data_IF_699077404134
#
_entry.id   IF_699077404134
#
_cell.length_a   1.000
_cell.length_b   1.000
_cell.length_c   1.000
_cell.angle_alpha   90.00
_cell.angle_beta   90.00
_cell.angle_gamma   90.00
#
_symmetry.space_group_name_H-M   'P 1'
#
loop_
_entity.id
_entity.type
_entity.pdbx_description
1 polymer ?
#
# COMPACT_ATOMS: atom_id res chain seq x y z
N UNK A 1 -2.51 1.99 4.87
CA UNK A 1 -2.98 0.38 5.13
C UNK A 1 -4.15 0.55 6.54
N UNK A 2 -4.74 -0.46 6.42
CA UNK A 2 -5.50 -0.85 7.92
C UNK A 2 -5.26 -2.27 8.01
N UNK A 3 -5.32 -2.04 9.55
CA UNK A 3 -5.19 -3.82 9.82
C UNK A 3 -6.67 -3.32 11.06
N UNK A 4 -7.57 -4.83 10.85
CA UNK A 4 -8.69 -5.18 11.46
C UNK A 4 -7.54 -6.04 12.98
N UNK A 5 -6.95 -6.61 13.07
CA UNK A 5 -6.28 -7.54 14.15
C UNK A 5 -5.09 -6.50 15.34
N UNK A 6 -5.50 -5.20 16.08
CA UNK A 6 -4.01 -5.38 15.93
C UNK A 6 -3.50 -6.32 17.24
N UNK A 7 -4.04 -7.38 17.91
CA UNK A 7 -2.86 -8.10 19.03
C UNK A 7 -2.40 -8.99 17.43
N UNK A 8 -3.38 -9.78 16.93
CA UNK A 8 -2.92 -10.54 16.16
C UNK A 8 -1.63 -10.10 15.13
N UNK A 9 -1.71 -8.77 14.57
CA UNK A 9 -0.54 -8.10 14.03
C UNK A 9 0.58 -7.82 14.68
N UNK A 10 0.65 -7.72 16.22
CA UNK A 10 1.72 -7.43 17.38
C UNK A 10 2.62 -8.55 17.40
N UNK A 11 1.66 -9.70 17.62
CA UNK A 11 2.53 -11.16 17.92
C UNK A 11 2.80 -11.43 16.39
N UNK A 12 2.32 -11.48 15.19
CA UNK A 12 2.85 -11.63 13.65
C UNK A 12 3.55 -10.73 13.30
N UNK A 13 4.24 -9.27 13.76
CA UNK A 13 5.38 -9.15 13.45
C UNK A 13 6.34 -9.34 14.64
N UNK A 14 6.26 -9.57 16.26
CA UNK A 14 7.10 -9.61 17.02
C UNK A 14 7.54 -11.17 16.17
N UNK A 15 7.27 -12.16 15.99
CA UNK A 15 7.50 -13.14 15.88
C UNK A 15 8.51 -13.50 14.29
N UNK A 16 8.06 -12.19 13.68
CA UNK A 16 9.00 -11.42 12.08
C UNK A 16 10.27 -10.98 12.67
N UNK A 17 9.96 -10.50 13.13
CA UNK A 17 11.29 -9.45 14.25
C UNK A 17 12.33 -11.16 14.86
N UNK A 18 11.76 -12.06 15.29
CA UNK A 18 12.47 -12.92 16.08
C UNK A 18 13.02 -13.60 14.83
N UNK A 19 12.21 -14.07 13.48
CA UNK A 19 12.95 -14.78 12.82
C UNK A 19 14.24 -13.53 12.11
N UNK A 20 14.20 -12.37 11.67
CA UNK A 20 15.22 -12.09 10.97
C UNK A 20 16.34 -11.82 12.41
N UNK A 21 15.81 -11.88 13.27
CA UNK A 21 17.10 -11.42 14.51
C UNK A 21 17.99 -12.96 13.98
N UNK A 22 17.31 -13.92 13.59
CA UNK A 22 18.37 -14.72 14.00
C UNK A 22 18.64 -15.48 12.21
N UNK A 23 18.42 -14.72 11.48
CA UNK A 23 18.61 -15.23 10.18
C UNK A 23 19.11 -13.90 8.78
N UNK A 24 19.97 -13.90 8.67
CA UNK A 24 20.46 -12.93 7.28
C UNK A 24 19.30 -12.64 5.91
N UNK A 25 18.14 -12.93 6.39
CA UNK A 25 17.16 -13.18 5.31
C UNK A 25 16.28 -12.02 5.41
N UNK A 26 15.48 -11.89 4.37
CA UNK A 26 14.33 -10.61 4.34
C UNK A 26 13.06 -11.15 4.47
N UNK A 27 12.69 -10.88 5.30
CA UNK A 27 10.69 -12.04 5.46
C UNK A 27 10.07 -10.24 4.91
N UNK A 28 9.06 -10.94 4.40
CA UNK A 28 7.60 -10.09 3.97
C UNK A 28 6.72 -10.80 4.43
N UNK A 29 5.64 -9.89 4.48
CA UNK A 29 4.21 -10.12 4.91
C UNK A 29 3.27 -10.38 3.96
N UNK A 30 2.66 -11.47 4.21
CA UNK A 30 1.78 -11.89 2.74
C UNK A 30 0.79 -11.58 3.31
N UNK A 31 -0.79 -11.14 2.79
CA UNK A 31 -2.23 -11.48 3.27
C UNK A 31 -2.38 -13.12 2.10
N UNK A 32 -3.17 -13.28 2.26
CA UNK A 32 -4.01 -14.14 1.28
C UNK A 32 -5.19 -13.88 0.31
N UNK A 33 -4.90 -13.62 -0.51
CA UNK A 33 -5.96 -13.10 -1.65
C UNK A 33 -7.46 -13.58 -1.51
N UNK A 34 -8.42 -12.49 -1.49
CA UNK A 34 -9.91 -13.25 -1.21
C UNK A 34 -10.58 -12.81 -2.91
N UNK A 35 -9.74 -11.73 -3.53
CA UNK A 35 -10.61 -11.48 -4.71
C UNK A 35 -9.52 -11.46 -5.67
N UNK A 36 -9.47 -11.56 -7.17
CA UNK A 36 -8.30 -10.91 -8.02
C UNK A 36 -8.30 -9.33 -8.12
N UNK A 37 -7.64 -9.20 -7.10
CA UNK A 37 -7.15 -7.41 -7.46
C UNK A 37 -5.66 -7.36 -8.34
N UNK A 38 -6.04 -6.34 -9.34
CA UNK A 38 -4.94 -5.67 -9.99
C UNK A 38 -3.93 -4.49 -9.23
N UNK A 39 -4.22 -4.07 -8.36
CA UNK A 39 -3.63 -2.91 -7.68
C UNK A 39 -2.58 -3.72 -7.26
N UNK A 40 -2.73 -4.50 -6.36
CA UNK A 40 -1.85 -5.67 -5.50
C UNK A 40 -0.26 -6.52 -6.42
N UNK A 41 0.84 -6.43 -5.59
CA UNK A 41 1.82 -7.43 -5.83
C UNK A 41 1.15 -8.61 -5.71
N UNK A 42 1.65 -9.85 -6.53
CA UNK A 42 1.23 -10.77 -5.47
C UNK A 42 2.60 -12.05 -5.74
N UNK A 43 2.77 -12.60 -4.39
CA UNK A 43 4.33 -13.36 -3.70
C UNK A 43 3.81 -14.68 -4.06
N UNK A 44 4.57 -15.59 -5.05
CA UNK A 44 4.29 -17.38 -4.41
C UNK A 44 5.32 -17.58 -4.07
N UNK A 45 4.59 -18.19 -3.17
CA UNK A 45 4.77 -19.11 -1.91
C UNK A 45 6.12 -20.44 -2.92
N UNK A 46 7.53 -20.90 -2.44
CA UNK A 46 8.08 -21.76 -2.71
C UNK A 46 7.60 -23.05 -1.79
N UNK A 47 8.74 -24.02 -2.41
CA UNK A 47 8.27 -25.47 -1.41
C UNK A 47 9.18 -25.63 -0.24
N UNK A 48 10.17 -24.67 0.10
CA UNK A 48 11.10 -24.47 0.91
C UNK A 48 10.32 -23.99 2.36
N UNK A 49 9.91 -24.56 3.42
CA UNK A 49 8.80 -24.09 4.23
C UNK A 49 10.17 -24.24 5.72
N UNK A 50 9.81 -22.88 6.35
CA UNK A 50 10.97 -23.08 7.55
C UNK A 50 9.68 -23.44 8.93
N UNK A 51 8.45 -22.86 8.63
CA UNK A 51 7.18 -23.24 9.53
C UNK A 51 6.12 -23.37 8.83
N UNK A 52 4.58 -23.54 9.88
CA UNK A 52 3.70 -23.73 8.69
C UNK A 52 2.93 -22.43 8.04
N UNK A 53 3.50 -21.30 8.33
CA UNK A 53 3.31 -19.68 7.68
C UNK A 53 4.40 -19.29 7.16
N UNK A 54 5.69 -19.93 7.38
CA UNK A 54 6.53 -18.95 6.77
C UNK A 54 7.37 -19.75 5.25
N UNK A 55 7.42 -19.65 4.15
CA UNK A 55 7.91 -20.25 2.87
C UNK A 55 9.10 -19.22 2.29
N UNK A 56 9.90 -19.99 1.66
CA UNK A 56 10.58 -18.99 0.98
C UNK A 56 9.76 -18.91 -0.72
N UNK A 57 10.55 -17.52 -0.89
CA UNK A 57 9.67 -16.65 -2.06
C UNK A 57 10.09 -17.61 -3.44
N UNK A 58 9.52 -18.15 -4.09
CA UNK A 58 9.16 -18.30 -5.15
C UNK A 58 9.98 -17.83 -6.36
N UNK A 59 8.04 -16.77 -6.83
CA UNK A 59 8.34 -15.41 -7.45
C UNK A 59 7.61 -14.35 -7.32
N UNK A 60 7.89 -12.97 -7.91
CA UNK A 60 6.91 -11.83 -7.41
C UNK A 60 6.14 -11.45 -8.47
N UNK A 61 4.94 -10.99 -8.50
CA UNK A 61 4.78 -10.02 -9.69
C UNK A 61 3.72 -9.51 -9.42
N UNK A 62 4.42 -7.66 -9.64
CA UNK A 62 3.53 -6.53 -9.60
C UNK A 62 2.49 -6.24 -10.50
N UNK A 63 1.14 -5.64 -9.93
CA UNK A 63 0.02 -5.44 -10.50
C UNK A 63 -0.32 -6.49 -11.69
N UNK A 64 -0.63 -7.51 -11.43
CA UNK A 64 -0.63 -8.45 -12.89
C UNK A 64 -2.03 -7.86 -13.30
N UNK A 65 -2.26 -8.18 -14.42
CA UNK A 65 -3.62 -8.64 -15.48
C UNK A 65 -4.44 -9.05 -14.59
N UNK A 66 -5.88 -8.59 -14.98
CA UNK A 66 -6.55 -9.26 -14.46
C UNK A 66 -7.04 -11.05 -14.61
N UNK A 67 -6.50 -11.04 -15.74
CA UNK A 67 -6.21 -13.19 -15.61
C UNK A 67 -5.38 -13.51 -15.09
N UNK A 68 -4.50 -12.88 -15.25
CA UNK A 68 -3.57 -13.77 -13.76
C UNK A 68 -3.45 -13.40 -12.87
N UNK A 69 -4.73 -12.15 -12.10
CA UNK A 69 -4.58 -12.39 -10.64
C UNK A 69 -5.80 -13.18 -10.26
N UNK A 70 -6.61 -13.69 -11.23
CA UNK A 70 -7.53 -14.70 -11.38
C UNK A 70 -7.16 -15.94 -10.70
N UNK A 71 -5.62 -16.42 -11.74
CA UNK A 71 -5.48 -17.71 -11.68
C UNK A 71 -4.35 -17.14 -10.62
N UNK A 72 -3.81 -16.48 -10.50
CA UNK A 72 -3.17 -16.38 -8.81
C UNK A 72 -3.93 -17.04 -7.58
N UNK A 73 -5.44 -16.87 -7.39
CA UNK A 73 -6.11 -16.38 -5.99
C UNK A 73 -6.73 -18.01 -6.56
N UNK A 74 -6.99 -18.53 -7.68
CA UNK A 74 -7.16 -19.87 -8.02
C UNK A 74 -6.13 -20.77 -7.15
N UNK A 75 -4.82 -20.41 -7.71
CA UNK A 75 -4.10 -21.48 -7.38
C UNK A 75 -3.87 -21.89 -6.13
N UNK A 76 -4.63 -20.76 -4.90
CA UNK A 76 -4.03 -20.62 -3.65
C UNK A 76 -2.34 -20.75 -3.59
N UNK A 77 -1.36 -20.85 -4.41
CA UNK A 77 -0.14 -20.54 -4.30
C UNK A 77 0.59 -19.23 -3.70
N UNK A 78 -0.25 -18.11 -4.13
CA UNK A 78 0.08 -16.71 -4.05
C UNK A 78 -0.88 -16.31 -2.83
N UNK A 79 -0.14 -14.83 -2.37
CA UNK A 79 0.07 -14.27 -1.19
C UNK A 79 -0.22 -12.74 -2.00
N UNK A 80 -0.92 -11.64 -1.61
CA UNK A 80 -0.49 -10.63 -1.93
C UNK A 80 0.16 -9.85 -0.83
N UNK A 81 1.07 -9.21 -1.52
CA UNK A 81 2.22 -8.21 -0.95
C UNK A 81 1.39 -7.51 0.07
N UNK A 82 1.92 -7.11 1.14
CA UNK A 82 1.56 -6.34 1.95
C UNK A 82 2.51 -5.04 1.76
N UNK A 83 3.62 -5.18 1.01
CA UNK A 83 4.55 -4.00 1.73
C UNK A 83 5.08 -3.81 3.21
N UNK A 84 4.72 -4.58 3.83
CA UNK A 84 5.63 -4.95 5.53
C UNK A 84 6.62 -5.84 5.31
N UNK A 85 7.58 -5.03 5.12
CA UNK A 85 8.77 -5.87 5.13
C UNK A 85 9.75 -5.61 6.51
N UNK A 86 10.62 -6.92 6.98
CA UNK A 86 11.74 -7.46 8.15
C UNK A 86 12.92 -7.39 7.78
N UNK A 87 13.59 -6.62 8.64
CA UNK A 87 15.20 -7.44 7.79
C UNK A 87 16.31 -7.11 9.03
N UNK A 88 17.12 -7.18 8.88
CA UNK A 88 18.43 -6.51 9.60
C UNK A 88 18.84 -5.33 8.96
N UNK A 89 19.07 -4.57 9.93
CA UNK A 89 19.74 -3.33 9.13
C UNK A 89 21.16 -3.55 8.42
N UNK A 90 21.78 -4.54 8.72
CA UNK A 90 23.45 -4.92 8.25
C UNK A 90 22.69 -5.78 6.96
N UNK A 91 22.02 -6.68 6.61
CA UNK A 91 21.68 -7.45 5.80
C UNK A 91 21.10 -6.13 4.34
N UNK A 92 20.36 -5.38 4.70
CA UNK A 92 19.67 -4.06 3.91
C UNK A 92 20.91 -3.10 3.62
N UNK A 93 22.11 -2.68 4.20
CA UNK A 93 23.42 -2.40 4.01
C UNK A 93 23.80 -2.92 3.06
N UNK A 94 24.34 -4.21 2.96
CA UNK A 94 24.52 -6.03 2.45
C UNK A 94 24.00 -5.35 1.07
N UNK A 95 22.62 -5.63 0.77
CA UNK A 95 22.38 -5.71 -0.11
C UNK A 95 22.70 -4.08 -1.07
N UNK A 96 22.56 -3.11 -0.70
CA UNK A 96 22.38 -2.04 -1.11
C UNK A 96 23.75 -1.60 -1.25
N UNK A 97 24.96 -2.26 -0.80
CA UNK A 97 26.31 -2.00 -1.56
C UNK A 97 26.52 -2.96 -2.14
N UNK A 98 26.46 -4.14 -2.12
CA UNK A 98 26.36 -5.02 -3.61
C UNK A 98 25.62 -4.78 -4.67
N UNK A 99 24.46 -4.46 -4.88
CA UNK A 99 23.76 -4.12 -5.76
C UNK A 99 23.70 -2.56 -6.44
N UNK A 100 25.12 -2.14 -6.04
CA UNK A 100 25.07 -0.78 -6.60
C UNK A 100 24.45 0.19 -7.11
N UNK A 101 23.50 -0.53 -7.38
CA UNK A 101 22.73 0.41 -8.69
C UNK A 101 21.35 0.97 -7.80
N UNK A 102 21.39 1.07 -6.75
CA UNK A 102 19.91 1.91 -5.62
C UNK A 102 20.40 3.28 -5.11
N UNK A 103 21.93 2.97 -5.16
CA UNK A 103 22.13 4.60 -3.71
C UNK A 103 23.46 5.22 -4.40
N UNK A 104 23.79 4.75 -5.51
CA UNK A 104 24.63 5.63 -5.84
C UNK A 104 26.27 5.84 -4.82
N UNK A 105 26.31 6.93 -4.92
CA UNK A 105 27.52 7.36 -4.02
C UNK A 105 27.09 7.61 -2.07
N UNK A 106 25.35 7.61 -2.50
CA UNK A 106 24.97 7.73 -1.13
C UNK A 106 25.79 7.09 0.11
N UNK A 107 25.73 5.92 0.01
CA UNK A 107 26.29 5.10 0.82
C UNK A 107 27.29 4.75 1.51
N UNK A 108 28.57 5.63 0.51
CA UNK A 108 29.85 5.90 0.66
C UNK A 108 30.24 7.10 1.07
N UNK A 109 29.21 8.06 1.52
CA UNK A 109 28.59 9.15 2.04
C UNK A 109 29.16 8.88 3.69
N UNK A 110 29.81 10.28 4.41
CA UNK A 110 30.09 10.10 5.42
C UNK A 110 28.86 10.82 6.38
N UNK A 111 28.31 10.33 7.14
CA UNK A 111 26.59 10.94 7.67
C UNK A 111 27.34 11.47 9.02
N UNK A 112 28.35 10.79 10.07
CA UNK A 112 28.71 11.24 10.79
C UNK A 112 28.76 12.49 11.65
N UNK A 113 28.07 13.06 12.90
CA UNK A 113 28.44 14.30 12.54
C UNK A 113 27.73 15.28 11.76
N UNK A 114 27.12 14.91 11.18
CA UNK A 114 25.93 16.02 10.69
C UNK A 114 24.77 16.40 11.43
N UNK A 115 24.59 18.06 11.07
CA UNK A 115 23.30 18.49 11.75
C UNK A 115 22.36 18.27 10.83
N UNK A 116 21.06 18.03 11.48
CA UNK A 116 19.84 17.76 10.32
C UNK A 116 19.51 18.90 8.87
N UNK A 117 20.27 20.08 9.26
CA UNK A 117 20.47 20.90 8.23
C UNK A 117 21.39 20.35 6.87
N UNK A 118 22.49 20.23 7.60
CA UNK A 118 23.21 19.21 6.81
C UNK A 118 23.47 17.74 5.92
N UNK A 119 22.42 17.32 7.15
CA UNK A 119 21.91 16.11 6.22
C UNK A 119 20.67 16.51 5.02
N UNK A 120 19.92 17.02 5.15
CA UNK A 120 18.47 17.47 4.42
C UNK A 120 19.34 18.07 3.42
N UNK A 121 20.47 18.68 2.95
CA UNK A 121 21.07 19.09 2.04
C UNK A 121 21.55 18.48 1.46
N UNK A 122 22.58 17.23 2.32
CA UNK A 122 22.55 16.27 1.20
C UNK A 122 21.65 15.59 0.73
N UNK A 123 20.70 15.39 0.93
CA UNK A 123 19.41 14.44 0.32
C UNK A 123 19.44 15.54 -0.59
N UNK A 124 18.86 16.54 -0.68
CA UNK A 124 18.09 17.28 -1.74
C UNK A 124 18.95 17.74 -2.70
N UNK A 125 20.67 17.49 -3.13
CA UNK A 125 21.67 17.59 -3.98
C UNK A 125 21.65 16.12 -4.14
N UNK A 126 21.30 15.05 -3.65
CA UNK A 126 21.96 14.03 -4.01
C UNK A 126 20.58 12.71 -4.71
N UNK A 127 18.92 12.93 -4.10
CA UNK A 127 18.09 11.84 -4.18
C UNK A 127 17.93 12.58 -5.77
N UNK A 128 17.60 13.63 -6.43
CA UNK A 128 17.22 13.70 -7.91
C UNK A 128 18.10 12.60 -8.43
N UNK A 129 19.38 12.43 -8.55
CA UNK A 129 20.04 11.72 -8.83
C UNK A 129 20.16 10.03 -9.28
N UNK A 130 19.34 9.92 -7.95
CA UNK A 130 19.01 8.44 -7.69
C UNK A 130 18.08 7.61 -8.38
N UNK A 131 18.13 6.32 -8.85
CA UNK A 131 17.24 5.33 -9.30
C UNK A 131 15.83 5.16 -8.73
N UNK A 132 14.95 5.92 -9.97
CA UNK A 132 13.66 5.63 -9.29
C UNK A 132 13.32 4.04 -9.29
N UNK A 133 13.62 3.07 -8.60
CA UNK A 133 12.72 2.11 -7.88
C UNK A 133 12.30 1.86 -6.48
N UNK A 134 11.38 0.83 -6.48
CA UNK A 134 10.88 0.47 -5.37
C UNK A 134 11.32 -0.60 -4.28
N UNK A 135 11.61 -0.62 -3.57
CA UNK A 135 12.51 -1.49 -2.38
C UNK A 135 12.09 -3.01 -2.59
N UNK A 136 10.50 -3.28 -2.51
CA UNK A 136 9.79 -4.22 -3.39
C UNK A 136 10.85 -4.91 -4.39
N UNK A 137 10.41 -4.62 -5.17
CA UNK A 137 11.13 -4.74 -6.57
C UNK A 137 12.20 -5.42 -6.69
N UNK A 138 13.22 -4.68 -5.44
CA UNK A 138 14.94 -5.15 -5.56
C UNK A 138 15.01 -6.29 -4.66
N UNK A 139 14.34 -6.19 -3.61
CA UNK A 139 14.34 -7.37 -2.56
C UNK A 139 13.73 -8.70 -3.16
N UNK A 140 12.15 -8.21 -3.97
CA UNK A 140 11.46 -9.67 -3.82
C UNK A 140 12.26 -9.79 -5.36
N UNK A 141 12.96 -8.99 -6.26
CA UNK A 141 13.39 -10.14 -7.57
C UNK A 141 14.67 -10.05 -7.77
N UNK A 142 15.18 -9.49 -7.13
CA UNK A 142 17.12 -9.79 -6.94
C UNK A 142 17.81 -10.48 -6.09
N UNK A 143 17.01 -10.50 -4.72
CA UNK A 143 17.64 -11.35 -3.49
C UNK A 143 16.97 -12.69 -3.67
N UNK A 144 18.06 -13.81 -3.28
CA UNK A 144 17.90 -15.50 -3.14
C UNK A 144 17.30 -15.63 -1.56
N UNK A 145 17.87 -14.78 -0.66
CA UNK A 145 17.05 -15.04 0.63
C UNK A 145 16.06 -14.26 1.35
N UNK A 146 14.58 -14.38 0.18
CA UNK A 146 13.61 -13.80 0.71
C UNK A 146 12.78 -14.89 1.22
N UNK A 147 11.96 -14.74 2.31
CA UNK A 147 10.88 -15.42 2.94
C UNK A 147 9.54 -14.47 3.18
N UNK A 148 8.58 -15.49 2.98
CA UNK A 148 7.00 -14.84 3.26
C UNK A 148 6.74 -15.39 3.88
N UNK A 149 5.67 -14.67 4.69
CA UNK A 149 5.21 -15.47 6.19
C UNK A 149 3.67 -15.05 5.97
N UNK A 150 2.53 -16.09 6.00
CA UNK A 150 1.42 -15.75 5.45
C UNK A 150 0.50 -15.06 6.75
N UNK A 151 -0.31 -13.64 6.95
CA UNK A 151 -0.74 -13.42 7.64
C UNK A 151 -2.16 -13.10 7.80
N UNK A 152 -2.81 -13.40 9.33
CA UNK A 152 -3.83 -13.38 9.13
C UNK A 152 -4.25 -12.15 10.32
N UNK A 153 -4.00 -10.89 10.56
CA UNK A 153 -4.27 -9.63 10.91
C UNK A 153 -5.56 -9.02 10.57
N UNK A 154 -6.13 -9.55 9.18
CA UNK A 154 -6.90 -8.62 8.37
C UNK A 154 -6.47 -7.01 7.75
N UNK A 155 -5.33 -7.39 6.96
CA UNK A 155 -4.81 -5.94 6.02
C UNK A 155 -6.04 -5.72 4.76
N UNK A 156 -5.96 -4.58 4.87
CA UNK A 156 -6.47 -4.04 3.59
C UNK A 156 -5.41 -2.73 3.48
N UNK A 157 -5.23 -2.39 1.81
CA UNK A 157 -4.34 -1.67 1.70
C UNK A 157 -5.07 0.14 1.35
N UNK A 158 -5.96 0.55 2.03
CA UNK A 158 -6.89 1.83 1.92
C UNK A 158 -6.00 3.12 1.07
N UNK A 159 -5.76 2.85 -0.34
CA UNK A 159 -4.90 3.09 -1.02
C UNK A 159 -6.23 4.03 -2.43
N UNK A 160 -7.30 3.49 -2.52
CA UNK A 160 -8.27 3.73 -3.07
C UNK A 160 -9.80 4.22 -2.27
N UNK A 161 -10.16 4.94 -2.82
CA UNK A 161 -11.74 5.25 -2.25
C UNK A 161 -12.65 3.61 -2.22
N UNK A 162 -12.42 3.00 -3.00
CA UNK A 162 -13.59 2.17 -3.08
C UNK A 162 -12.98 0.88 -1.99
N UNK A 163 -11.45 0.72 -1.54
CA UNK A 163 -11.13 -0.01 -0.63
C UNK A 163 -11.25 0.53 0.77
N UNK A 164 -10.98 2.26 0.84
CA UNK A 164 -11.97 3.34 2.22
C UNK A 164 -13.22 2.96 2.29
N UNK A 165 -13.97 3.07 1.37
CA UNK A 165 -16.05 2.35 1.70
C UNK A 165 -15.39 0.65 2.06
N UNK A 166 -15.06 0.22 1.44
CA UNK A 166 -14.83 -1.41 2.00
C UNK A 166 -14.93 -1.48 3.52
N UNK A 167 -14.29 -0.87 4.00
CA UNK A 167 -13.76 -0.75 5.79
C UNK A 167 -14.16 -0.22 6.79
N UNK A 168 -15.01 1.05 5.88
CA UNK A 168 -15.50 2.16 6.72
C UNK A 168 -17.00 1.53 7.26
N UNK A 169 -17.40 2.50 8.26
CA UNK A 169 -18.70 1.73 8.74
C UNK A 169 -19.27 2.54 7.90
N UNK A 170 -21.07 1.84 8.14
CA UNK A 170 -21.69 2.36 7.24
C UNK A 170 -23.39 2.20 7.36
N UNK A 171 -24.16 2.76 7.11
CA UNK A 171 -25.45 3.10 7.97
C UNK A 171 -26.08 2.22 7.33
N UNK A 172 -27.69 1.95 7.20
CA UNK A 172 -28.90 0.75 7.11
C UNK A 172 -28.82 0.32 5.47
N UNK A 173 -28.38 1.79 4.72
CA UNK A 173 -28.57 1.62 3.22
C UNK A 173 -27.29 1.52 2.74
N UNK A 174 -26.38 1.35 3.61
CA UNK A 174 -24.91 1.19 2.87
C UNK A 174 -24.02 2.11 2.49
N UNK A 175 -24.17 3.75 3.14
CA UNK A 175 -23.80 4.65 2.62
C UNK A 175 -22.86 4.88 3.75
N UNK A 176 -21.42 5.05 3.69
CA UNK A 176 -19.97 5.30 4.45
C UNK A 176 -20.34 7.12 4.60
N UNK A 177 -20.43 7.37 5.67
CA UNK A 177 -20.23 9.37 5.79
C UNK A 177 -18.95 9.12 6.84
N UNK A 178 -17.65 9.52 6.17
CA UNK A 178 -16.70 9.97 6.73
C UNK A 178 -15.99 10.94 7.43
N UNK A 179 -17.53 11.95 7.57
CA UNK A 179 -17.14 13.53 7.92
C UNK A 179 -17.95 13.40 9.00
N UNK A 180 -17.22 14.59 10.13
CA UNK A 180 -17.75 15.12 11.39
C UNK A 180 -18.57 16.01 10.71
N UNK A 181 -19.49 16.29 9.93
CA UNK A 181 -20.16 17.55 9.17
C UNK A 181 -21.81 16.98 9.36
N UNK A 182 -22.69 17.99 9.12
CA UNK A 182 -23.85 17.55 8.92
C UNK A 182 -24.13 16.74 7.76
N UNK A 183 -24.65 16.00 7.44
CA UNK A 183 -24.81 15.23 5.88
C UNK A 183 -26.22 14.72 6.02
N UNK A 184 -27.32 15.50 4.93
CA UNK A 184 -28.53 14.20 4.79
C UNK A 184 -28.38 13.78 3.58
N UNK A 185 -28.62 12.69 3.82
CA UNK A 185 -28.78 12.04 2.32
C UNK A 185 -30.46 11.54 2.44
N UNK A 186 -30.76 11.14 1.42
CA UNK A 186 -32.14 10.99 0.62
C UNK A 186 -32.41 10.58 -0.21
N UNK A 187 -32.96 8.62 -0.28
CA UNK A 187 -32.66 8.23 -0.95
C UNK A 187 -31.73 7.94 -1.83
N UNK A 188 -29.97 7.75 -1.05
CA UNK A 188 -28.86 7.15 -1.25
C UNK A 188 -28.63 5.92 -1.06
N UNK A 189 -27.94 5.33 -1.42
CA UNK A 189 -27.44 3.84 -1.04
C UNK A 189 -25.85 3.71 -1.58
N UNK A 190 -25.50 3.10 -0.83
CA UNK A 190 -23.94 2.71 -1.50
C UNK A 190 -22.72 3.47 -1.18
N UNK A 191 -23.38 4.90 -1.07
CA UNK A 191 -21.92 5.89 -0.94
C UNK A 191 -21.02 6.34 -0.07
N UNK A 192 -19.97 6.72 -0.73
CA UNK A 192 -18.89 6.89 0.04
C UNK A 192 -18.47 8.89 0.13
N UNK A 193 -19.17 8.98 1.59
CA UNK A 193 -18.83 11.23 2.02
C UNK A 193 -18.08 11.06 2.66
N UNK A 194 -16.70 12.27 1.86
CA UNK A 194 -15.63 12.64 2.82
C UNK A 194 -15.87 13.88 2.81
N UNK A 195 -16.26 15.09 3.46
CA UNK A 195 -16.37 16.59 4.08
C UNK A 195 -15.79 16.85 4.80
N UNK A 196 -14.87 18.02 5.07
CA UNK A 196 -14.26 18.74 5.96
C UNK A 196 -15.08 18.83 7.36
N UNK A 197 -14.84 18.85 8.38
CA UNK A 197 -15.14 19.54 9.69
C UNK A 197 -16.13 20.70 9.48
N UNK A 198 -17.38 20.53 10.08
CA UNK A 198 -17.86 21.61 9.96
C UNK A 198 -18.57 21.79 8.18
N UNK A 199 -18.48 20.99 7.61
CA UNK A 199 -19.42 21.37 6.38
C UNK A 199 -20.61 20.75 6.29
N UNK A 200 -21.60 21.33 5.62
CA UNK A 200 -23.15 20.64 5.94
C UNK A 200 -23.42 20.21 3.97
N UNK A 201 -23.71 19.35 4.35
CA UNK A 201 -24.37 18.83 2.75
C UNK A 201 -25.93 17.73 2.77
N UNK A 202 -26.39 17.99 1.96
CA UNK A 202 -27.93 17.56 1.46
C UNK A 202 -27.82 16.93 -0.23
N UNK A 203 -27.37 15.46 0.22
CA UNK A 203 -27.54 14.43 -0.60
C UNK A 203 -28.67 14.03 -1.56
N UNK A 204 -28.87 14.03 -2.73
CA UNK A 204 -30.37 13.05 -3.25
C UNK A 204 -30.35 12.40 -3.78
N UNK A 205 -30.84 10.79 -4.06
CA UNK A 205 -30.46 10.07 -5.32
C UNK A 205 -29.61 9.40 -5.49
N UNK A 206 -28.55 9.92 -5.31
CA UNK A 206 -27.19 8.77 -5.55
C UNK A 206 -27.30 7.46 -5.03
N UNK A 207 -26.46 6.05 -5.92
CA UNK A 207 -26.36 5.40 -5.52
C UNK A 207 -24.50 4.67 -6.35
N UNK A 208 -23.99 4.25 -5.49
CA UNK A 208 -22.92 3.95 -5.44
C UNK A 208 -21.95 4.99 -5.73
N UNK A 209 -22.02 6.09 -5.47
CA UNK A 209 -21.19 7.31 -5.68
C UNK A 209 -19.65 8.12 -4.61
N UNK A 210 -19.02 7.83 -4.77
CA UNK A 210 -17.88 8.94 -4.42
C UNK A 210 -18.67 10.48 -4.57
N UNK A 211 -18.61 11.10 -3.43
CA UNK A 211 -18.83 11.93 -2.85
C UNK A 211 -17.72 12.87 -2.02
N UNK A 212 -16.85 13.88 -2.52
CA UNK A 212 -15.64 14.13 -1.71
C UNK A 212 -15.43 15.78 -1.82
N UNK A 213 -15.07 16.52 -0.40
CA UNK A 213 -15.04 17.72 -0.75
C UNK A 213 -13.97 18.00 0.24
N UNK A 214 -12.60 18.67 -0.81
CA UNK A 214 -11.37 18.84 0.09
C UNK A 214 -10.81 20.66 -0.38
N UNK A 215 -10.53 21.69 0.72
CA UNK A 215 -10.38 22.70 0.22
C UNK A 215 -11.09 23.09 -0.62
N UNK A 216 -11.24 23.84 -2.01
CA UNK A 216 -11.80 24.51 -2.74
C UNK A 216 -12.46 23.00 -4.16
N UNK A 217 -12.14 21.82 -3.87
CA UNK A 217 -12.30 21.07 -4.81
C UNK A 217 -13.27 20.27 -4.52
N UNK A 218 -14.47 19.85 -4.82
CA UNK A 218 -15.23 18.35 -4.90
C UNK A 218 -15.37 17.87 -6.20
N UNK A 219 -15.24 16.78 -5.63
CA UNK A 219 -15.34 15.50 -6.47
C UNK A 219 -16.78 14.70 -6.23
N UNK A 220 -17.79 14.34 -7.28
CA UNK A 220 -18.13 13.42 -7.44
C UNK A 220 -18.46 12.67 -8.66
N UNK A 221 -17.97 11.40 -8.44
CA UNK A 221 -18.21 10.32 -9.57
C UNK A 221 -18.56 8.55 -9.00
N UNK A 222 -18.75 7.81 -9.61
CA UNK A 222 -19.08 6.29 -9.23
C UNK A 222 -17.50 5.84 -8.26
N UNK A 223 -17.84 5.81 -7.19
CA UNK A 223 -16.99 4.58 -6.63
C UNK A 223 -16.79 3.66 -7.26
N UNK A 224 -16.48 2.90 -8.55
CA UNK A 224 -16.55 1.37 -9.04
C UNK A 224 -15.23 1.20 -10.00
N UNK A 225 -14.08 2.00 -9.70
CA UNK A 225 -13.23 2.39 -10.31
C UNK A 225 -11.94 2.90 -9.44
N UNK A 226 -11.12 1.97 -8.89
CA UNK A 226 -9.99 2.89 -7.85
C UNK A 226 -9.02 3.82 -8.42
N UNK A 227 -8.63 3.49 -9.97
CA UNK A 227 -8.14 4.60 -10.90
C UNK A 227 -9.02 6.08 -11.28
N UNK A 228 -9.89 5.63 -11.03
CA UNK A 228 -11.52 6.94 -11.74
C UNK A 228 -10.96 8.28 -11.13
N UNK A 229 -10.79 8.47 -9.73
CA UNK A 229 -10.82 10.13 -9.00
C UNK A 229 -9.30 10.46 -9.87
N UNK A 230 -7.82 9.46 -9.76
CA UNK A 230 -6.44 9.98 -10.05
C UNK A 230 -6.33 9.70 -11.45
N UNK A 231 -7.25 9.46 -12.30
CA UNK A 231 -6.96 9.75 -14.08
C UNK A 231 -7.81 11.14 -14.07
N UNK A 232 -9.01 11.57 -13.21
CA UNK A 232 -9.74 13.16 -13.40
C UNK A 232 -8.91 14.16 -13.00
N UNK A 233 -7.96 13.74 -11.80
CA UNK A 233 -7.64 14.59 -10.98
C UNK A 233 -5.98 15.01 -12.04
N UNK A 234 -5.68 14.28 -12.92
CA UNK A 234 -4.63 14.21 -13.91
C UNK A 234 -4.99 15.49 -15.16
N UNK A 235 -6.19 15.21 -15.65
CA UNK A 235 -7.03 15.30 -16.48
C UNK A 235 -7.37 16.71 -16.23
N UNK A 236 -7.98 17.55 -15.06
CA UNK A 236 -7.97 18.30 -14.64
C UNK A 236 -6.86 19.24 -14.66
N UNK A 237 -5.85 18.87 -14.14
CA UNK A 237 -4.34 19.47 -13.84
C UNK A 237 -4.23 19.61 -15.25
N UNK A 238 -3.94 19.09 -16.15
CA UNK A 238 -3.82 18.97 -17.19
C UNK A 238 -4.88 20.59 -18.61
N UNK A 239 -5.95 19.92 -18.03
CA UNK A 239 -6.62 21.48 -18.24
C UNK A 239 -6.32 22.64 -17.41
N UNK A 240 -6.38 22.76 -16.26
CA UNK A 240 -6.56 23.96 -15.28
C UNK A 240 -5.29 24.38 -14.86
N UNK A 241 -3.82 23.52 -15.10
CA UNK A 241 -3.04 23.55 -14.26
C UNK A 241 -2.63 23.35 -12.97
N UNK A 242 -1.49 23.52 -12.53
CA UNK A 242 -0.84 22.72 -11.29
C UNK A 242 -1.23 23.34 -10.07
N UNK A 243 -2.08 24.90 -10.24
CA UNK A 243 -2.49 25.50 -9.16
C UNK A 243 -4.48 25.00 -8.65
N UNK A 244 -4.63 23.60 -9.50
CA UNK A 244 -5.89 23.43 -9.52
C UNK A 244 -5.88 22.12 -8.43
N UNK A 245 -4.83 21.46 -8.16
CA UNK A 245 -5.09 20.30 -7.45
C UNK A 245 -4.27 20.17 -6.47
#
# INVERSE_FOLDING_TARGET
QFIVNEANFAEQIAGGLDFVSKHDDFLVMGAVPTVPNTAYGYIQQGREHIDDTTSRVKSFSEKPTLEYARMFVESGEFLWNTGLMLWRTSTLLHLLKTNGVLMGNWLDTDWQGLTPEQELKKIEENYPSSLHTSIDLVVLEKCDNVYVRRCNFGWTDVGSWPEIYDVAEKDADGNAVLANGHVLLSGCRNNLVDLPENTGAIICGLDNYLVAFKGNQLVICPNDDPGRVRKMVNEAQIQYGDDFV
#
